data_IF_344315997725
#
_entry.id   IF_344315997725
#
_cell.length_a   1.000
_cell.length_b   1.000
_cell.length_c   1.000
_cell.angle_alpha   90.00
_cell.angle_beta   90.00
_cell.angle_gamma   90.00
#
_symmetry.space_group_name_H-M   'P 1'
#
loop_
_entity.id
_entity.type
_entity.pdbx_description
1 polymer ?
#
# COMPACT_ATOMS: atom_id res chain seq x y z
N UNK A 1 -3.40 -29.73 2.39
CA UNK A 1 -3.13 -28.58 2.68
C UNK A 1 -2.78 -27.36 2.32
N UNK A 2 -1.62 -27.26 0.91
CA UNK A 2 -0.90 -26.65 0.38
C UNK A 2 -2.04 -25.93 -1.09
N UNK A 3 -2.74 -26.78 -1.61
CA UNK A 3 -3.95 -26.95 -2.51
C UNK A 3 -5.02 -26.32 -2.18
N UNK A 4 -5.56 -26.79 -0.96
CA UNK A 4 -6.64 -26.08 -0.09
C UNK A 4 -6.40 -24.82 -0.29
N UNK A 5 -4.94 -24.03 0.55
CA UNK A 5 -4.49 -22.79 0.34
C UNK A 5 -4.56 -22.03 -0.79
N UNK A 6 -4.02 -22.82 -1.87
CA UNK A 6 -4.75 -22.30 -3.51
C UNK A 6 -5.85 -22.10 -3.86
N UNK A 7 -6.69 -23.16 -3.18
CA UNK A 7 -7.90 -22.98 -3.87
C UNK A 7 -8.67 -21.63 -3.33
N UNK A 8 -8.55 -21.68 -1.81
CA UNK A 8 -9.59 -20.61 -1.14
C UNK A 8 -9.20 -19.08 -1.39
N UNK A 9 -7.77 -19.69 -1.70
CA UNK A 9 -7.29 -17.85 -2.45
C UNK A 9 -8.19 -17.58 -3.76
N UNK A 10 -8.10 -18.44 -4.41
CA UNK A 10 -8.95 -18.65 -5.59
C UNK A 10 -10.29 -18.30 -5.67
N UNK A 11 -10.85 -18.89 -4.64
CA UNK A 11 -12.36 -18.44 -3.77
C UNK A 11 -12.66 -17.21 -3.51
N UNK A 12 -11.85 -16.73 -2.70
CA UNK A 12 -11.90 -15.57 -2.30
C UNK A 12 -12.10 -14.83 -3.05
N UNK A 13 -10.66 -14.53 -4.36
CA UNK A 13 -10.26 -13.76 -5.56
C UNK A 13 -11.75 -14.12 -6.56
N UNK A 14 -12.40 -15.00 -6.81
CA UNK A 14 -13.71 -14.99 -7.66
C UNK A 14 -14.69 -14.69 -6.61
N UNK A 15 -15.16 -14.32 -5.70
CA UNK A 15 -15.96 -13.92 -5.22
C UNK A 15 -15.55 -12.47 -4.94
N UNK A 16 -14.55 -11.77 -4.72
CA UNK A 16 -14.67 -10.27 -4.88
C UNK A 16 -14.67 -10.04 -6.14
N UNK A 17 -13.92 -10.47 -7.41
CA UNK A 17 -13.85 -10.27 -8.38
C UNK A 17 -15.06 -10.19 -9.84
N UNK A 18 -15.70 -11.28 -9.44
CA UNK A 18 -17.19 -11.36 -9.62
C UNK A 18 -18.00 -11.49 -8.98
N UNK A 19 -18.11 -11.56 -7.82
CA UNK A 19 -19.33 -11.63 -7.28
C UNK A 19 -19.90 -9.91 -6.87
N UNK A 20 -18.46 -9.35 -6.49
CA UNK A 20 -19.00 -7.85 -5.81
C UNK A 20 -19.23 -6.96 -7.23
N UNK A 21 -19.02 -7.84 -8.56
CA UNK A 21 -18.97 -6.85 -9.57
C UNK A 21 -20.70 -5.78 -9.89
N UNK A 22 -20.42 -5.02 -9.93
CA UNK A 22 -21.46 -3.79 -10.21
C UNK A 22 -20.90 -2.57 -11.17
N UNK A 23 -21.84 -1.99 -11.77
CA UNK A 23 -21.47 -0.94 -12.85
C UNK A 23 -20.61 0.39 -11.87
N UNK A 24 -21.12 0.81 -10.21
CA UNK A 24 -20.09 1.49 -9.80
C UNK A 24 -18.58 1.15 -9.81
N UNK A 25 -18.52 -0.36 -8.84
CA UNK A 25 -17.24 -0.39 -8.64
C UNK A 25 -16.15 -0.73 -9.75
N UNK A 26 -17.14 -1.29 -10.97
CA UNK A 26 -16.12 -1.45 -12.22
C UNK A 26 -15.76 -0.07 -12.56
N UNK A 27 -16.25 1.52 -12.68
CA UNK A 27 -16.19 2.33 -12.12
C UNK A 27 -14.82 3.00 -11.54
N UNK A 28 -15.11 3.30 -10.00
CA UNK A 28 -14.47 3.15 -9.20
C UNK A 28 -12.89 2.79 -8.77
N UNK A 29 -13.11 1.58 -8.76
CA UNK A 29 -12.17 0.65 -7.67
C UNK A 29 -10.57 0.89 -8.99
N UNK A 30 -11.19 0.88 -10.14
CA UNK A 30 -9.88 1.18 -11.47
C UNK A 30 -9.41 2.68 -11.41
N UNK A 31 -10.32 3.13 -10.61
CA UNK A 31 -9.32 4.72 -10.92
C UNK A 31 -8.93 4.86 -9.04
N UNK A 32 -9.10 4.03 -8.58
CA UNK A 32 -8.91 4.11 -6.86
C UNK A 32 -7.08 3.83 -7.14
N UNK A 33 -7.32 2.16 -7.92
CA UNK A 33 -5.73 2.04 -8.08
C UNK A 33 -4.81 2.62 -8.63
N UNK A 34 -5.33 3.44 -9.49
CA UNK A 34 -4.25 4.41 -10.26
C UNK A 34 -3.40 5.63 -9.70
N UNK A 35 -2.23 5.25 -9.32
CA UNK A 35 -1.30 6.54 -8.70
C UNK A 35 -1.50 7.81 -8.76
N UNK A 36 -2.16 8.08 -10.34
CA UNK A 36 -2.48 9.36 -10.76
C UNK A 36 -4.05 10.19 -10.43
N UNK A 37 -4.56 9.07 -10.00
CA UNK A 37 -5.88 9.82 -8.64
C UNK A 37 -5.50 10.19 -7.61
N UNK A 38 -4.28 9.73 -6.93
CA UNK A 38 -3.61 10.30 -5.44
C UNK A 38 -2.90 11.60 -5.97
N UNK A 39 -2.50 11.67 -7.35
CA UNK A 39 -1.57 13.05 -7.10
C UNK A 39 -1.59 14.57 -6.26
N UNK A 40 -3.21 14.96 -6.25
CA UNK A 40 -3.44 16.06 -5.47
C UNK A 40 -3.34 15.46 -4.27
N UNK A 41 -3.73 14.11 -3.70
CA UNK A 41 -3.54 13.65 -2.14
C UNK A 41 -1.74 14.20 -1.76
N UNK A 42 -0.75 13.26 -2.82
CA UNK A 42 0.77 13.43 -2.19
C UNK A 42 0.94 14.64 -2.66
N UNK A 43 0.83 15.72 -3.60
CA UNK A 43 0.75 17.18 -3.92
C UNK A 43 1.13 18.19 -2.58
N UNK A 44 -0.40 17.81 -1.98
CA UNK A 44 -1.46 18.42 -0.81
C UNK A 44 0.00 18.10 0.32
N UNK A 45 -0.13 16.34 0.44
CA UNK A 45 0.83 16.36 1.46
C UNK A 45 2.69 16.60 1.86
N UNK A 46 3.23 16.69 0.71
CA UNK A 46 4.00 17.60 0.61
C UNK A 46 4.28 19.06 0.61
N UNK A 47 3.13 19.99 0.16
CA UNK A 47 3.08 21.17 0.87
C UNK A 47 2.66 21.48 1.97
N UNK A 48 1.72 21.12 2.91
CA UNK A 48 1.73 20.33 4.17
C UNK A 48 2.58 19.87 5.06
N UNK A 49 3.65 19.23 5.13
CA UNK A 49 4.38 18.70 5.85
C UNK A 49 5.30 19.93 5.72
N UNK A 50 6.14 20.27 4.22
CA UNK A 50 7.37 21.55 4.12
C UNK A 50 6.33 22.55 4.58
N UNK A 51 5.53 23.30 4.78
CA UNK A 51 4.41 24.18 5.52
C UNK A 51 4.62 24.12 7.11
N UNK A 52 4.11 22.97 7.81
CA UNK A 52 3.65 22.74 9.04
C UNK A 52 4.72 22.62 9.83
N UNK A 53 6.42 22.15 8.89
CA UNK A 53 7.25 21.53 9.96
C UNK A 53 8.54 22.06 9.45
N UNK A 54 8.99 22.93 7.99
CA UNK A 54 9.70 23.29 7.90
C UNK A 54 10.78 22.28 7.20
N UNK A 55 12.50 22.58 7.43
CA UNK A 55 13.30 21.44 7.16
C UNK A 55 13.19 20.45 7.68
N UNK A 56 12.53 20.34 8.80
CA UNK A 56 11.74 18.64 9.59
C UNK A 56 11.14 18.44 8.12
N UNK A 57 10.13 18.92 7.40
CA UNK A 57 8.77 18.44 6.11
C UNK A 57 9.48 17.98 5.58
N UNK A 58 10.42 18.54 4.88
CA UNK A 58 11.31 18.49 3.61
C UNK A 58 11.99 16.95 3.86
N UNK A 59 12.76 16.64 5.07
CA UNK A 59 13.29 15.30 5.60
C UNK A 59 12.11 14.58 5.68
N UNK A 60 10.51 14.58 6.44
CA UNK A 60 10.10 13.60 6.23
C UNK A 60 9.25 12.85 4.91
N UNK A 61 9.10 13.76 4.08
CA UNK A 61 8.78 13.96 2.58
C UNK A 61 9.67 13.35 1.77
N UNK A 62 11.34 13.27 2.18
CA UNK A 62 12.62 12.73 1.54
C UNK A 62 12.47 11.35 1.79
N UNK A 63 12.22 11.20 3.31
CA UNK A 63 12.27 9.76 4.09
C UNK A 63 11.03 9.19 3.40
N UNK A 64 9.73 9.41 2.94
CA UNK A 64 8.53 8.90 2.62
C UNK A 64 8.89 8.48 0.84
N UNK A 65 9.48 9.29 -0.03
CA UNK A 65 10.11 8.99 -1.00
C UNK A 65 11.01 7.92 -0.97
N UNK A 66 12.04 7.72 0.29
CA UNK A 66 13.48 6.83 0.51
C UNK A 66 12.30 5.14 0.87
N UNK A 67 11.12 5.59 1.57
CA UNK A 67 10.45 4.21 2.23
C UNK A 67 9.41 3.62 0.84
N UNK A 68 8.79 4.65 0.35
CA UNK A 68 8.53 3.95 -0.81
C UNK A 68 9.16 3.53 -1.91
N UNK A 69 10.73 4.05 -2.49
CA UNK A 69 11.44 3.40 -3.22
C UNK A 69 11.92 1.95 -2.71
N UNK A 70 12.55 1.65 -1.33
CA UNK A 70 12.69 0.28 -0.67
C UNK A 70 11.31 -0.17 -0.72
N UNK A 71 10.27 -0.26 -0.42
CA UNK A 71 9.34 -1.45 -0.37
C UNK A 71 8.87 -1.34 -1.86
N UNK A 72 9.36 -0.60 -2.87
CA UNK A 72 9.01 -1.23 -4.44
C UNK A 72 9.96 -1.73 -4.85
N UNK A 73 10.91 -1.52 -4.20
CA UNK A 73 12.59 -2.44 -4.52
C UNK A 73 11.92 -3.91 -4.19
N UNK A 74 11.75 -4.36 -2.76
CA UNK A 74 12.08 -5.42 -1.85
C UNK A 74 10.96 -6.18 -2.56
N UNK A 75 9.27 -5.40 -2.59
CA UNK A 75 8.75 -6.05 -3.36
C UNK A 75 8.96 -6.85 -4.51
N UNK A 76 9.44 -5.84 -5.73
CA UNK A 76 9.49 -5.90 -7.07
C UNK A 76 10.78 -7.13 -7.51
N UNK A 77 11.67 -6.85 -6.39
CA UNK A 77 12.99 -7.50 -7.29
C UNK A 77 13.31 -8.35 -6.20
N UNK A 78 12.93 -8.39 -5.03
CA UNK A 78 13.25 -10.13 -4.11
C UNK A 78 12.06 -10.76 -4.07
N UNK A 79 11.42 -10.36 -3.58
CA UNK A 79 10.03 -11.28 -3.13
C UNK A 79 9.50 -11.60 -4.30
N UNK A 80 9.04 -10.89 -5.33
CA UNK A 80 8.52 -11.51 -6.78
C UNK A 80 9.57 -12.30 -7.77
N UNK A 81 10.66 -11.88 -7.74
CA UNK A 81 11.70 -12.69 -8.38
C UNK A 81 11.76 -14.52 -7.99
N UNK A 82 12.12 -14.64 -6.63
CA UNK A 82 12.06 -15.64 -5.73
C UNK A 82 10.99 -16.50 -5.35
N UNK A 83 9.64 -15.90 -5.49
CA UNK A 83 8.23 -16.30 -5.61
C UNK A 83 7.74 -17.14 -6.76
N UNK A 84 7.85 -16.13 -7.97
CA UNK A 84 7.48 -15.94 -9.38
C UNK A 84 5.80 -16.62 -9.32
N UNK A 85 4.99 -16.14 -8.19
CA UNK A 85 4.06 -16.47 -8.59
C UNK A 85 3.14 -15.81 -9.77
N UNK A 86 2.65 -16.62 -10.79
CA UNK A 86 1.62 -16.04 -11.63
C UNK A 86 0.48 -15.16 -11.76
N UNK A 87 0.09 -14.08 -12.18
CA UNK A 87 -1.17 -13.65 -12.06
C UNK A 87 -2.57 -14.01 -12.10
N UNK A 88 -3.27 -14.04 -11.54
CA UNK A 88 -4.52 -14.24 -12.04
C UNK A 88 -4.98 -13.97 -13.78
N UNK A 89 -4.67 -13.01 -14.16
CA UNK A 89 -4.75 -12.48 -15.58
C UNK A 89 -3.99 -13.25 -16.30
N UNK A 90 -2.61 -13.74 -15.61
CA UNK A 90 -1.66 -14.58 -16.85
C UNK A 90 -1.84 -16.28 -16.59
N UNK A 91 -3.01 -16.58 -15.61
CA UNK A 91 -2.44 -18.12 -15.11
C UNK A 91 -3.39 -19.11 -16.36
N UNK A 92 -2.74 -19.91 -16.63
CA UNK A 92 -3.51 -20.74 -17.85
C UNK A 92 -4.84 -21.33 -17.71
N UNK A 93 -4.58 -21.77 -16.58
CA UNK A 93 -6.02 -22.58 -16.03
C UNK A 93 -7.33 -21.91 -15.25
N UNK A 94 -6.59 -20.50 -15.24
CA UNK A 94 -7.64 -19.76 -14.23
C UNK A 94 -8.20 -18.64 -14.96
N UNK A 95 -7.28 -17.83 -15.99
CA UNK A 95 -7.29 -16.61 -16.59
C UNK A 95 -9.08 -16.76 -16.75
N UNK A 96 -9.52 -17.48 -17.89
CA UNK A 96 -10.87 -17.31 -18.31
C UNK A 96 -12.04 -17.28 -17.30
N UNK A 97 -11.96 -16.83 -15.61
CA UNK A 97 -12.80 -16.95 -15.06
C UNK A 97 -12.45 -15.42 -14.50
N UNK A 98 -11.26 -14.91 -14.75
CA UNK A 98 -11.17 -13.99 -14.56
C UNK A 98 -12.18 -12.57 -14.96
N UNK A 99 -12.49 -11.61 -14.42
CA UNK A 99 -12.90 -10.38 -15.22
C UNK A 99 -12.42 -9.16 -15.23
N UNK A 100 -11.46 -9.23 -16.30
CA UNK A 100 -10.04 -8.16 -15.84
C UNK A 100 -10.93 -7.13 -16.34
N UNK A 101 -10.60 -5.98 -15.57
CA UNK A 101 -10.64 -4.24 -15.73
C UNK A 101 -9.94 -3.61 -16.56
N UNK A 102 -8.28 -3.96 -16.12
CA UNK A 102 -7.14 -3.24 -16.25
C UNK A 102 -6.25 -4.12 -17.36
N UNK A 103 -5.30 -3.27 -18.03
CA UNK A 103 -4.45 -4.08 -18.40
C UNK A 103 -3.49 -5.00 -17.79
N UNK A 104 -3.36 -6.55 -18.21
CA UNK A 104 -2.58 -7.89 -16.85
C UNK A 104 -1.28 -6.85 -17.19
N UNK A 105 -0.73 -6.69 -15.58
CA UNK A 105 0.93 -6.34 -15.86
C UNK A 105 1.70 -7.39 -15.79
N UNK A 106 2.87 -7.18 -16.72
CA UNK A 106 3.93 -8.29 -16.59
C UNK A 106 4.48 -8.42 -15.40
N UNK A 107 5.21 -9.77 -15.19
CA UNK A 107 5.79 -10.39 -14.61
C UNK A 107 5.09 -10.44 -13.20
N UNK A 108 5.72 -10.73 -12.32
CA UNK A 108 4.61 -12.37 -10.85
C UNK A 108 3.80 -11.46 -10.09
N UNK A 109 3.07 -12.36 -9.38
CA UNK A 109 1.97 -11.82 -8.30
C UNK A 109 2.39 -11.25 -7.56
N UNK A 110 3.08 -11.94 -6.41
CA UNK A 110 3.63 -11.84 -5.02
C UNK A 110 4.77 -11.59 -5.02
N UNK A 111 4.94 -10.49 -3.99
CA UNK A 111 3.68 -9.73 -3.55
C UNK A 111 3.00 -8.63 -3.95
N UNK A 112 1.82 -7.99 -4.10
CA UNK A 112 1.65 -6.89 -4.77
C UNK A 112 2.25 -5.47 -3.81
N UNK A 113 3.03 -4.60 -5.18
CA UNK A 113 3.70 -3.73 -5.32
C UNK A 113 3.30 -2.80 -4.49
N UNK A 114 1.91 -2.55 -4.85
CA UNK A 114 0.60 -1.56 -4.77
C UNK A 114 -0.04 -1.48 -3.19
N UNK A 115 -0.15 -2.64 -2.73
CA UNK A 115 -0.05 -3.22 -1.40
C UNK A 115 1.11 -2.72 -0.42
N UNK A 116 2.13 -3.17 -0.90
CA UNK A 116 3.40 -3.28 -0.01
C UNK A 116 3.78 -1.78 0.25
N UNK A 117 3.75 -1.20 -0.66
CA UNK A 117 3.88 0.52 -1.10
C UNK A 117 3.53 1.47 0.01
N UNK A 118 2.06 1.40 -0.43
CA UNK A 118 1.27 1.89 0.44
C UNK A 118 1.14 1.65 1.98
N UNK A 119 0.62 0.48 2.45
CA UNK A 119 1.03 0.19 3.26
C UNK A 119 2.69 0.60 4.40
N UNK A 120 3.73 0.40 3.63
CA UNK A 120 4.62 0.94 4.21
C UNK A 120 4.58 2.69 4.16
N UNK A 121 4.25 3.64 2.98
CA UNK A 121 3.91 4.83 3.80
C UNK A 121 2.94 4.84 5.01
N UNK A 122 2.16 4.03 4.94
CA UNK A 122 0.19 4.93 6.32
C UNK A 122 1.73 4.20 7.34
N UNK A 123 2.07 2.75 7.84
CA UNK A 123 2.45 2.65 8.78
C UNK A 123 3.75 3.77 8.95
N UNK A 124 4.77 4.09 8.25
CA UNK A 124 5.67 5.43 8.47
C UNK A 124 5.04 6.01 9.02
N UNK A 125 4.03 6.74 8.07
CA UNK A 125 2.87 8.02 8.87
C UNK A 125 2.40 7.68 10.22
N UNK A 126 1.85 6.78 10.55
CA UNK A 126 0.96 6.26 11.83
C UNK A 126 1.87 6.55 12.97
N UNK A 127 3.66 5.73 12.70
CA UNK A 127 4.58 5.97 13.61
C UNK A 127 4.88 7.22 14.44
N UNK A 128 5.00 8.37 13.13
CA UNK A 128 5.40 9.66 13.55
C UNK A 128 4.26 10.06 13.72
N UNK A 129 2.92 10.38 13.46
CA UNK A 129 2.34 11.25 13.45
C UNK A 129 1.30 10.66 14.81
N UNK A 130 0.89 9.41 14.92
CA UNK A 130 -0.65 9.00 15.55
C UNK A 130 -0.31 9.59 17.45
N UNK A 131 0.15 10.10 17.41
CA UNK A 131 0.41 10.84 18.81
C UNK A 131 -0.20 12.03 18.98
N UNK A 132 -0.16 12.75 17.59
CA UNK A 132 -0.29 14.08 17.64
C UNK A 132 -2.33 14.22 16.81
N UNK A 133 -1.95 13.19 15.89
CA UNK A 133 -3.16 12.74 14.80
C UNK A 133 -3.90 11.77 15.13
N UNK A 134 -5.46 11.71 16.01
CA UNK A 134 -5.25 10.47 16.07
C UNK A 134 -6.07 9.45 15.12
N UNK A 135 -6.59 10.27 14.02
CA UNK A 135 -7.09 9.39 12.69
C UNK A 135 -6.14 9.01 11.76
N UNK A 136 -4.79 9.34 12.14
CA UNK A 136 -3.61 9.24 10.97
C UNK A 136 -4.00 7.49 10.36
N UNK A 137 -4.46 7.06 11.72
CA UNK A 137 -3.96 5.29 11.73
C UNK A 137 -4.92 5.04 10.99
N UNK A 138 -6.36 5.25 11.21
CA UNK A 138 -7.54 4.74 10.28
C UNK A 138 -7.74 5.31 8.69
N UNK A 139 -7.31 6.62 8.86
CA UNK A 139 -7.44 7.29 7.68
C UNK A 139 -6.14 6.37 6.32
N UNK A 140 -4.97 6.30 7.35
CA UNK A 140 -3.54 5.67 6.79
C UNK A 140 -3.88 3.87 6.24
N UNK A 141 -4.78 2.92 7.02
CA UNK A 141 -5.01 1.91 6.72
C UNK A 141 -5.89 2.24 5.82
N UNK A 142 -6.97 2.50 5.87
CA UNK A 142 -7.90 2.36 4.70
C UNK A 142 -7.94 3.28 3.59
N UNK A 143 -6.90 4.20 3.35
CA UNK A 143 -6.20 4.12 2.15
C UNK A 143 -5.93 3.19 2.04
N UNK A 144 -4.70 2.69 2.31
CA UNK A 144 -3.99 1.67 1.81
C UNK A 144 -4.44 -0.20 1.17
N UNK A 145 -5.82 -0.25 2.19
CA UNK A 145 -6.50 -1.41 2.08
C UNK A 145 -7.74 -1.13 0.72
N UNK A 146 -7.53 0.19 0.59
CA UNK A 146 -8.89 0.46 -0.62
C UNK A 146 -8.47 0.19 -1.66
N UNK A 147 -6.60 0.95 -1.81
CA UNK A 147 -5.84 0.77 -3.27
C UNK A 147 -5.70 -0.49 -3.25
N UNK A 148 -5.18 -1.35 -2.09
CA UNK A 148 -4.73 -2.81 -2.19
C UNK A 148 -6.04 -3.99 -2.59
N UNK A 149 -7.01 -3.56 -2.34
CA UNK A 149 -8.50 -4.45 -2.15
C UNK A 149 -8.49 -3.72 -3.73
N UNK A 150 -8.64 -2.97 -4.49
CA UNK A 150 -8.93 -2.53 -5.88
C UNK A 150 -7.84 -3.58 -6.75
N UNK A 151 -6.90 -3.83 -6.04
CA UNK A 151 -6.02 -4.73 -7.32
C UNK A 151 -6.50 -5.97 -7.78
N UNK A 152 -7.51 -6.49 -6.35
CA UNK A 152 -8.10 -8.23 -6.34
C UNK A 152 -9.26 -7.96 -7.47
N UNK A 153 -10.19 -6.64 -7.17
CA UNK A 153 -11.27 -6.87 -8.16
C UNK A 153 -10.64 -5.98 -9.41
N UNK A 154 -10.01 -5.70 -9.84
CA UNK A 154 -9.42 -5.56 -10.91
C UNK A 154 -8.46 -6.42 -12.00
N UNK A 155 -8.59 -7.84 -11.37
CA UNK A 155 -8.15 -8.91 -11.49
C UNK A 155 -6.69 -9.27 -11.85
N UNK A 156 -5.98 -8.54 -11.23
CA UNK A 156 -4.03 -8.88 -11.37
C UNK A 156 -3.68 -9.25 -10.02
N UNK A 157 -4.21 -9.25 -8.99
CA UNK A 157 -3.76 -10.14 -7.77
C UNK A 157 -4.60 -10.82 -6.55
N UNK A 158 -3.98 -12.00 -6.62
CA UNK A 158 -5.03 -12.65 -5.53
C UNK A 158 -4.82 -12.65 -4.05
N UNK A 159 -5.92 -12.63 -3.43
CA UNK A 159 -5.98 -11.73 -2.15
C UNK A 159 -4.68 -12.05 -1.19
N UNK A 160 -3.77 -13.24 -1.33
CA UNK A 160 -3.03 -13.69 -0.42
C UNK A 160 -1.93 -12.71 -1.07
N UNK A 161 -1.46 -12.19 -1.91
CA UNK A 161 -0.67 -11.25 -3.01
C UNK A 161 -0.82 -9.86 -2.29
N UNK A 162 -1.61 -9.27 -1.74
CA UNK A 162 -2.30 -8.07 -0.91
C UNK A 162 -1.87 -8.49 0.44
N UNK A 163 -2.67 -9.59 0.95
CA UNK A 163 -2.01 -9.90 2.16
C UNK A 163 -0.46 -9.75 2.81
N UNK A 164 0.14 -10.39 2.14
CA UNK A 164 1.82 -10.68 1.86
C UNK A 164 2.28 -9.15 1.42
N UNK A 165 1.83 -8.26 0.83
CA UNK A 165 2.47 -7.17 0.45
C UNK A 165 2.00 -5.90 1.45
N UNK A 166 0.53 -6.33 2.10
CA UNK A 166 0.33 -5.28 3.51
C UNK A 166 1.60 -5.01 4.72
N UNK A 167 1.35 -6.62 5.11
CA UNK A 167 2.62 -7.80 6.20
C UNK A 167 3.84 -7.00 5.56
N UNK A 168 4.13 -7.35 4.79
CA UNK A 168 6.45 -6.37 4.31
C UNK A 168 5.87 -5.42 4.27
N UNK A 169 5.08 -4.65 3.68
CA UNK A 169 4.92 -3.19 4.20
C UNK A 169 4.55 -2.40 5.31
N UNK A 170 3.88 -2.87 5.87
CA UNK A 170 3.77 -2.66 7.38
C UNK A 170 5.17 -2.56 8.42
N UNK A 171 6.10 -3.86 7.73
CA UNK A 171 6.97 -4.32 8.36
C UNK A 171 8.27 -2.93 8.14
N UNK A 172 8.07 -2.44 6.82
CA UNK A 172 9.42 -1.69 6.55
C UNK A 172 8.78 -0.39 7.01
N UNK A 173 7.30 0.19 7.05
CA UNK A 173 7.03 0.98 6.96
C UNK A 173 7.30 1.48 8.58
N UNK A 174 6.96 0.61 9.40
CA UNK A 174 7.33 0.38 10.97
C UNK A 174 8.83 0.57 11.54
N UNK A 175 9.48 0.09 10.68
CA UNK A 175 11.22 -0.34 10.85
C UNK A 175 11.60 1.07 10.66
N UNK A 176 10.90 1.88 9.36
CA UNK A 176 11.87 2.66 9.17
C UNK A 176 11.03 4.12 9.55
N UNK A 177 9.98 4.38 10.25
CA UNK A 177 9.49 5.01 11.27
C UNK A 177 9.93 4.81 12.69
N UNK A 178 10.39 3.83 12.88
CA UNK A 178 10.94 3.79 14.32
C UNK A 178 12.75 4.30 14.30
N UNK A 179 13.20 3.76 12.68
CA UNK A 179 14.47 4.38 12.89
C UNK A 179 14.97 5.86 12.46
N UNK A 180 13.86 6.24 12.21
CA UNK A 180 13.43 7.82 11.65
C UNK A 180 13.21 8.82 13.70
N UNK A 181 12.30 7.91 14.02
CA UNK A 181 12.46 8.39 15.58
C UNK A 181 13.49 8.44 16.41
N UNK A 182 14.55 7.62 16.30
CA UNK A 182 15.81 7.40 16.77
C UNK A 182 16.88 8.33 16.68
N UNK A 183 16.63 8.81 15.33
CA UNK A 183 17.51 9.53 14.73
C UNK A 183 17.19 11.22 14.57
N UNK A 184 15.55 11.16 15.03
CA UNK A 184 15.33 12.62 15.31
C UNK A 184 14.59 13.04 16.54
N UNK A 185 15.18 12.74 17.58
CA UNK A 185 14.31 12.68 19.23
C UNK A 185 14.25 13.88 19.62
N UNK A 186 14.48 15.47 19.12
CA UNK A 186 14.61 16.63 19.61
C UNK A 186 12.80 16.83 18.63
N UNK A 187 12.55 16.20 17.75
CA UNK A 187 11.46 16.93 16.94
C UNK A 187 10.13 16.29 17.85
N UNK A 188 10.15 14.53 18.11
CA UNK A 188 9.11 14.44 18.94
C UNK A 188 9.00 14.84 20.37
N UNK A 189 10.08 15.29 21.18
CA UNK A 189 9.95 15.68 22.61
C UNK A 189 9.36 17.28 21.79
N UNK A 190 9.81 18.11 20.83
CA UNK A 190 8.68 19.21 20.90
C UNK A 190 6.90 19.39 20.66
N UNK A 191 6.84 17.66 19.62
CA UNK A 191 5.30 17.22 19.28
C UNK A 191 5.43 16.95 20.73
N UNK A 192 5.21 16.68 21.69
CA UNK A 192 4.76 16.20 23.18
C UNK A 192 4.44 17.30 24.28
N UNK A 193 5.66 18.21 24.69
CA UNK A 193 5.68 19.63 24.91
C UNK A 193 4.46 20.51 24.74
N UNK A 194 4.43 20.59 23.51
CA UNK A 194 3.28 21.83 22.86
C UNK A 194 2.41 20.71 21.52
N UNK A 195 1.43 20.42 22.64
CA UNK A 195 0.48 19.60 21.44
C UNK A 195 0.05 20.97 20.61
N UNK A 196 -0.27 22.00 20.87
CA UNK A 196 -0.99 23.29 19.74
C UNK A 196 0.58 24.08 18.68
N UNK A 197 1.63 23.27 19.26
CA UNK A 197 2.76 23.99 18.26
C UNK A 197 2.32 23.65 16.71
N UNK A 198 1.61 24.25 16.23
CA UNK A 198 0.79 23.90 14.95
C UNK A 198 1.61 24.94 13.68
#
# INVERSE_FOLDING_TARGET
>A
MWQEIINIDKEIFLLINQGLSNPFFDWLLPILRNPFTWSFLYIFLIIFFIKQYGKMGVIIVLCTLANFGISDVVSSHLVKKNIERVRPCNDVEFKDQVKLRVRCGSGYSFTSSHATNHFAMAFFWIVLFRRKWKHVLWLGIIWAALIAFSQIYVGVHYPFDILGGAILGALIGLSSGWIFKRLTPHFFQKQVSDPNSI
#
